data_IF_393467823719
#
_entry.id   IF_393467823719
#
_cell.length_a   1.000
_cell.length_b   1.000
_cell.length_c   1.000
_cell.angle_alpha   90.00
_cell.angle_beta   90.00
_cell.angle_gamma   90.00
#
_symmetry.space_group_name_H-M   'P 1'
#
loop_
_entity.id
_entity.type
_entity.pdbx_description
1 polymer ?
#
# COMPACT_ATOMS: atom_id res chain seq x y z
N UNK A 1 57.24 25.63 2.08
CA UNK A 1 56.11 26.50 1.76
C UNK A 1 55.01 25.14 0.84
N UNK A 2 55.35 25.16 -0.53
CA UNK A 2 54.54 24.42 -1.16
C UNK A 2 54.24 22.18 -0.61
N UNK A 3 55.69 22.20 0.10
CA UNK A 3 55.23 20.76 -0.04
C UNK A 3 54.67 20.66 1.47
N UNK A 4 54.57 21.36 2.29
CA UNK A 4 53.10 21.17 3.44
C UNK A 4 51.85 21.33 2.59
N UNK A 5 51.76 22.37 1.93
CA UNK A 5 50.53 22.42 1.20
C UNK A 5 50.16 21.06 0.49
N UNK A 6 51.11 20.67 -0.27
CA UNK A 6 50.65 19.12 -0.95
C UNK A 6 50.28 17.90 0.33
N UNK A 7 50.85 17.98 1.15
CA UNK A 7 50.98 16.97 2.21
C UNK A 7 49.52 17.23 2.28
N UNK A 8 48.80 18.32 3.72
CA UNK A 8 47.47 18.66 3.84
C UNK A 8 46.56 18.42 2.61
N UNK A 9 46.90 19.03 1.01
CA UNK A 9 45.98 18.26 0.25
C UNK A 9 45.52 17.07 0.35
N UNK A 10 46.70 15.91 0.08
CA UNK A 10 46.61 14.65 0.38
C UNK A 10 45.95 14.43 1.53
N UNK A 11 45.91 14.96 2.37
CA UNK A 11 45.69 13.93 4.10
C UNK A 11 43.90 14.57 3.45
N UNK A 12 43.43 15.46 3.19
CA UNK A 12 42.03 16.04 2.79
C UNK A 12 41.48 15.26 1.93
N UNK A 13 42.21 15.08 0.70
CA UNK A 13 41.49 14.16 -0.53
C UNK A 13 41.71 12.46 0.11
N UNK A 14 42.50 11.65 0.91
CA UNK A 14 42.66 10.71 1.53
C UNK A 14 40.90 10.50 2.29
N UNK A 15 41.02 11.53 3.15
CA UNK A 15 40.00 11.25 4.26
C UNK A 15 38.78 11.65 3.80
N UNK A 16 38.41 12.47 2.25
CA UNK A 16 37.04 12.12 1.23
C UNK A 16 36.63 11.01 1.12
N UNK A 17 38.23 10.46 0.27
CA UNK A 17 37.85 8.92 -0.05
C UNK A 17 37.14 8.32 0.90
N UNK A 18 38.25 8.28 1.73
CA UNK A 18 37.64 7.23 2.67
C UNK A 18 36.48 7.03 3.75
N UNK A 19 35.55 8.38 3.34
CA UNK A 19 34.15 8.60 4.09
C UNK A 19 33.40 8.19 2.89
N UNK A 20 33.87 8.62 1.42
CA UNK A 20 33.26 7.74 0.21
C UNK A 20 33.18 6.39 0.53
N UNK A 21 33.85 5.68 0.34
CA UNK A 21 34.48 4.34 0.75
C UNK A 21 33.55 3.89 1.99
N UNK A 22 33.40 4.53 3.27
CA UNK A 22 32.66 4.04 4.48
C UNK A 22 30.92 4.08 3.82
N UNK A 23 30.69 5.43 3.49
CA UNK A 23 29.21 5.41 2.83
C UNK A 23 28.54 4.71 1.91
N UNK A 24 29.84 4.16 1.03
CA UNK A 24 29.63 2.95 -0.01
C UNK A 24 29.56 1.72 0.34
N UNK A 25 30.10 1.49 1.54
CA UNK A 25 29.94 0.69 2.51
C UNK A 25 28.61 0.44 3.47
N UNK A 26 27.98 1.63 3.43
CA UNK A 26 26.55 1.57 4.03
C UNK A 26 26.93 1.91 5.38
N UNK A 27 27.80 2.78 6.05
CA UNK A 27 28.70 2.70 7.61
C UNK A 27 27.42 3.87 8.05
N UNK A 28 27.24 4.45 6.99
CA UNK A 28 26.00 5.90 7.80
C UNK A 28 24.92 5.82 6.98
N UNK A 29 24.02 4.65 6.42
CA UNK A 29 22.92 4.10 6.31
C UNK A 29 22.09 4.19 7.55
N UNK A 30 22.57 3.98 8.44
CA UNK A 30 21.29 3.95 10.09
C UNK A 30 21.31 5.31 10.57
N UNK A 31 22.75 6.15 10.14
CA UNK A 31 22.30 7.79 10.51
C UNK A 31 20.92 8.71 9.37
N UNK A 32 21.49 8.11 8.72
CA UNK A 32 20.55 8.78 7.23
C UNK A 32 19.25 8.12 7.17
N UNK A 33 18.96 6.68 7.83
CA UNK A 33 17.76 7.00 8.00
C UNK A 33 17.25 6.90 9.18
N UNK A 34 17.50 7.44 10.39
CA UNK A 34 17.55 8.13 11.61
C UNK A 34 17.13 9.06 11.59
N UNK A 35 17.66 10.10 10.50
CA UNK A 35 17.61 11.78 10.07
C UNK A 35 16.62 11.93 8.98
N UNK A 36 16.49 10.70 8.27
CA UNK A 36 15.26 10.60 7.39
C UNK A 36 13.76 10.87 8.04
N UNK A 37 14.10 9.67 8.94
CA UNK A 37 12.60 9.84 9.56
C UNK A 37 12.33 10.62 11.07
N UNK A 38 13.45 11.55 11.43
CA UNK A 38 13.02 12.48 12.28
C UNK A 38 12.65 13.63 11.27
N UNK A 39 12.91 13.87 10.38
CA UNK A 39 12.34 14.51 9.27
C UNK A 39 10.72 14.30 9.18
N UNK A 40 10.24 13.69 9.01
CA UNK A 40 8.64 13.32 8.94
C UNK A 40 7.94 13.47 10.54
N UNK A 41 8.65 13.46 11.63
CA UNK A 41 8.75 13.76 13.16
C UNK A 41 8.87 15.13 13.39
N UNK A 42 9.73 15.92 12.56
CA UNK A 42 9.77 17.46 12.55
C UNK A 42 8.86 17.95 11.90
N UNK A 43 8.52 17.82 10.66
CA UNK A 43 7.54 18.16 9.66
C UNK A 43 6.25 18.13 10.07
N UNK A 44 5.55 17.03 10.76
CA UNK A 44 4.52 16.71 11.51
C UNK A 44 3.86 16.43 10.44
N UNK A 45 2.13 16.43 10.77
CA UNK A 45 1.15 15.85 9.54
C UNK A 45 0.88 17.11 8.63
N UNK A 46 1.10 16.61 7.41
CA UNK A 46 0.73 17.71 6.12
C UNK A 46 -0.83 17.23 5.59
N UNK A 47 -1.14 18.25 4.62
CA UNK A 47 -2.55 18.12 3.85
C UNK A 47 -2.06 17.00 3.15
N UNK A 48 -3.35 15.90 3.35
CA UNK A 48 -3.56 14.47 2.02
C UNK A 48 -4.46 15.17 1.19
N UNK A 49 -4.63 14.17 0.15
CA UNK A 49 -6.03 14.48 -0.71
C UNK A 49 -7.16 13.66 -0.13
N UNK A 50 -8.07 14.79 0.59
CA UNK A 50 -9.47 14.18 1.02
C UNK A 50 -10.48 13.52 0.20
N UNK A 51 -9.91 12.91 -1.10
CA UNK A 51 -10.95 12.18 -1.66
C UNK A 51 -10.58 10.78 -1.47
N UNK A 52 -9.39 10.72 -0.49
CA UNK A 52 -9.37 9.39 -0.02
C UNK A 52 -10.06 8.94 0.93
N UNK A 53 -10.58 7.94 0.86
CA UNK A 53 -11.62 7.57 2.57
C UNK A 53 -11.10 5.84 2.66
N UNK A 54 -10.99 5.89 4.03
CA UNK A 54 -11.11 4.78 4.75
C UNK A 54 -11.83 3.99 5.22
N UNK A 55 -12.41 3.12 4.54
CA UNK A 55 -13.69 1.96 5.14
C UNK A 55 -13.16 0.66 6.02
N UNK A 56 -12.88 1.45 7.12
CA UNK A 56 -12.39 0.97 8.52
C UNK A 56 -13.81 -0.47 8.87
N UNK A 57 -12.84 -2.28 8.62
CA UNK A 57 -13.53 -2.88 9.61
C UNK A 57 -12.93 -3.14 11.09
N UNK A 58 -13.96 -2.21 11.59
CA UNK A 58 -13.02 -1.71 13.37
C UNK A 58 -13.32 -2.85 13.86
N UNK A 59 -13.03 -2.42 15.60
CA UNK A 59 -13.96 -3.04 16.41
C UNK A 59 -15.84 -3.14 16.91
N UNK A 60 -15.90 -2.07 16.03
CA UNK A 60 -17.66 -1.52 15.79
C UNK A 60 -17.69 -2.85 14.80
N UNK A 61 -17.23 -2.49 13.64
CA UNK A 61 -18.12 -3.50 12.71
C UNK A 61 -18.40 -4.71 13.11
N UNK A 62 -17.29 -5.60 14.17
CA UNK A 62 -17.21 -6.79 14.07
C UNK A 62 -18.07 -7.33 15.34
N UNK A 63 -18.19 -6.07 16.11
CA UNK A 63 -19.50 -5.98 17.60
C UNK A 63 -20.66 -6.19 17.00
N UNK A 64 -20.89 -5.51 15.97
CA UNK A 64 -22.21 -5.29 15.14
C UNK A 64 -22.92 -5.98 13.98
N UNK A 65 -22.04 -6.65 13.48
CA UNK A 65 -21.86 -7.63 12.64
C UNK A 65 -21.38 -9.19 12.55
N UNK A 66 -20.72 -9.43 13.50
CA UNK A 66 -20.08 -10.57 14.00
C UNK A 66 -19.16 -10.62 13.77
N UNK A 67 -18.20 -12.23 13.75
CA UNK A 67 -16.54 -12.18 13.77
C UNK A 67 -15.95 -12.02 12.44
N UNK A 68 -14.81 -12.11 12.89
CA UNK A 68 -13.57 -12.40 11.06
C UNK A 68 -13.83 -13.85 10.81
N UNK A 69 -13.80 -13.79 9.82
CA UNK A 69 -14.23 -12.88 8.24
C UNK A 69 -15.30 -13.13 8.14
N UNK A 70 -15.86 -11.57 7.81
CA UNK A 70 -17.29 -11.09 7.64
C UNK A 70 -17.72 -11.37 6.58
N UNK A 71 -19.13 -12.11 6.47
CA UNK A 71 -19.66 -13.02 4.83
C UNK A 71 -19.67 -11.98 3.53
N UNK A 72 -19.90 -12.83 3.10
CA UNK A 72 -19.34 -11.58 1.47
C UNK A 72 -20.70 -10.82 1.07
N UNK A 73 -21.72 -11.43 1.35
CA UNK A 73 -23.08 -10.42 1.40
C UNK A 73 -22.79 -9.04 1.58
N UNK A 74 -22.00 -9.05 2.59
CA UNK A 74 -21.84 -8.16 3.58
C UNK A 74 -21.03 -7.09 2.78
N UNK A 75 -20.03 -7.36 1.96
CA UNK A 75 -19.38 -6.24 0.73
C UNK A 75 -20.31 -6.09 -0.61
N UNK A 76 -21.39 -6.69 -0.76
CA UNK A 76 -21.66 -6.92 -2.16
C UNK A 76 -22.83 -5.40 -1.63
N UNK A 77 -23.24 -5.60 -0.33
CA UNK A 77 -23.73 -4.43 0.43
C UNK A 77 -23.30 -3.28 0.16
N UNK A 78 -22.04 -3.18 0.46
CA UNK A 78 -21.18 -2.36 0.67
C UNK A 78 -20.83 -2.02 -0.94
N UNK A 79 -21.09 -2.46 -1.58
CA UNK A 79 -20.64 -1.65 -3.07
C UNK A 79 -21.81 -1.43 -3.62
N UNK A 80 -22.77 -1.97 -3.19
CA UNK A 80 -24.35 -0.98 -3.46
C UNK A 80 -24.43 0.50 -2.97
N UNK A 81 -23.73 0.94 -1.71
CA UNK A 81 -23.63 2.35 -1.24
C UNK A 81 -22.38 2.72 -1.80
N UNK A 82 -21.54 2.16 -2.26
CA UNK A 82 -20.29 2.83 -2.76
C UNK A 82 -20.04 2.95 -4.47
N UNK A 83 -21.61 2.97 -5.19
CA UNK A 83 -21.95 3.30 -6.79
C UNK A 83 -21.32 4.84 -6.90
N UNK A 84 -21.19 5.84 -6.26
CA UNK A 84 -20.80 7.02 -6.38
C UNK A 84 -19.35 7.43 -6.71
N UNK A 85 -18.32 6.25 -5.54
CA UNK A 85 -16.89 6.28 -5.55
C UNK A 85 -15.87 6.36 -6.92
N UNK A 86 -14.98 7.11 -7.02
CA UNK A 86 -14.32 7.44 -8.68
C UNK A 86 -13.67 5.40 -8.79
N UNK A 87 -12.81 5.22 -7.45
CA UNK A 87 -12.63 3.81 -7.08
C UNK A 87 -12.56 3.24 -6.21
N UNK A 88 -12.77 1.49 -5.88
CA UNK A 88 -12.59 0.66 -4.85
C UNK A 88 -11.63 0.02 -4.59
N UNK A 89 -10.78 -0.28 -3.85
CA UNK A 89 -9.97 -1.13 -3.53
C UNK A 89 -10.27 -1.94 -2.26
N UNK A 90 -10.11 -3.14 -2.20
CA UNK A 90 -10.09 -3.89 -0.93
C UNK A 90 -8.54 -4.40 -0.46
N UNK A 91 -8.41 -3.81 0.66
CA UNK A 91 -7.14 -4.83 1.48
C UNK A 91 -8.03 -6.02 2.22
N UNK A 92 -8.45 -6.90 1.57
CA UNK A 92 -8.67 -7.89 2.03
C UNK A 92 -8.69 -9.04 1.20
N UNK A 93 -8.24 -10.15 1.47
CA UNK A 93 -7.96 -11.43 0.23
C UNK A 93 -9.63 -12.16 0.04
N UNK A 94 -9.77 -12.63 -1.22
CA UNK A 94 -11.18 -13.54 -1.35
C UNK A 94 -10.67 -14.76 -1.99
N UNK A 95 -9.93 -15.56 -1.27
CA UNK A 95 -8.95 -16.74 -1.62
C UNK A 95 -10.24 -17.79 -1.50
N UNK A 96 -10.59 -17.55 -0.83
CA UNK A 96 -11.83 -18.80 -0.16
C UNK A 96 -12.93 -19.20 -0.81
N UNK A 97 -13.72 -19.92 -1.53
CA UNK A 97 -14.88 -19.67 -2.20
C UNK A 97 -15.80 -19.71 -0.79
N UNK A 98 -16.89 -19.22 -1.05
CA UNK A 98 -18.25 -18.75 -0.60
C UNK A 98 -19.40 -19.02 -1.38
N UNK A 99 -20.62 -19.15 -0.38
CA UNK A 99 -22.14 -19.33 -0.71
C UNK A 99 -22.31 -18.23 -1.62
N UNK A 100 -21.91 -16.71 -1.39
CA UNK A 100 -22.17 -15.25 -1.07
C UNK A 100 -21.03 -15.25 -2.70
N UNK A 101 -20.30 -15.91 -3.23
CA UNK A 101 -19.28 -15.08 -4.02
C UNK A 101 -19.73 -14.42 -5.30
N UNK A 102 -20.87 -15.24 -5.74
CA UNK A 102 -21.56 -14.60 -6.92
C UNK A 102 -22.25 -13.60 -7.14
N UNK A 103 -22.47 -12.61 -5.83
CA UNK A 103 -23.66 -11.87 -5.54
C UNK A 103 -22.67 -10.45 -5.60
N UNK A 104 -21.30 -10.88 -5.10
CA UNK A 104 -20.16 -10.17 -4.96
C UNK A 104 -19.69 -9.80 -5.81
N UNK A 105 -19.32 -10.74 -7.02
CA UNK A 105 -18.63 -10.51 -8.26
C UNK A 105 -19.43 -10.07 -9.29
N UNK A 106 -20.82 -10.33 -9.29
CA UNK A 106 -21.69 -9.64 -10.00
C UNK A 106 -21.81 -7.85 -9.33
N UNK A 107 -21.53 -7.53 -8.49
CA UNK A 107 -21.62 -6.23 -7.72
C UNK A 107 -19.53 -5.13 -8.31
N UNK A 108 -19.11 -6.32 -8.07
CA UNK A 108 -17.55 -6.10 -8.66
C UNK A 108 -17.80 -5.57 -10.21
N UNK A 109 -18.23 -6.78 -10.85
CA UNK A 109 -18.37 -6.84 -12.59
C UNK A 109 -18.91 -5.59 -12.63
N UNK A 110 -20.34 -4.66 -12.10
CA UNK A 110 -21.15 -3.75 -12.26
C UNK A 110 -20.63 -2.95 -12.03
N UNK A 111 -19.78 -2.47 -11.37
CA UNK A 111 -18.97 -1.63 -10.84
C UNK A 111 -17.76 -0.37 -11.86
N UNK A 112 -17.03 -2.57 -12.16
CA UNK A 112 -15.76 -1.55 -13.01
C UNK A 112 -14.51 -1.40 -12.39
N UNK A 113 -14.45 -0.63 -11.16
CA UNK A 113 -13.74 0.19 -10.73
C UNK A 113 -13.27 -0.52 -9.32
N UNK A 114 -13.74 -1.37 -9.12
CA UNK A 114 -13.17 -1.92 -8.20
C UNK A 114 -11.57 -3.35 -8.54
N UNK A 115 -10.84 -2.51 -7.30
CA UNK A 115 -9.29 -3.54 -7.31
C UNK A 115 -9.44 -4.19 -6.13
N UNK A 116 -8.63 -5.92 -6.09
CA UNK A 116 -8.71 -6.73 -5.30
C UNK A 116 -6.97 -7.12 -4.92
N UNK A 117 -7.05 -7.72 -4.14
CA UNK A 117 -5.50 -7.95 -3.57
C UNK A 117 -4.49 -8.94 -3.87
N UNK A 118 -3.76 -8.53 -4.41
CA UNK A 118 -2.62 -9.86 -4.43
C UNK A 118 -1.81 -10.02 -3.61
N UNK A 119 -1.73 -10.91 -2.27
CA UNK A 119 -0.61 -11.52 -1.10
C UNK A 119 0.54 -11.61 -2.50
N UNK A 120 1.93 -11.47 -1.24
CA UNK A 120 2.89 -12.52 -1.73
C UNK A 120 3.43 -12.71 -0.05
N UNK A 121 3.16 -14.54 0.06
CA UNK A 121 3.64 -14.99 1.28
C UNK A 121 5.15 -14.65 1.44
N UNK A 122 5.62 -15.08 2.57
CA UNK A 122 7.41 -14.98 2.63
C UNK A 122 8.25 -16.39 2.00
N UNK A 123 7.02 -17.60 1.92
CA UNK A 123 8.23 -17.87 0.78
C UNK A 123 8.24 -17.94 -1.00
N UNK A 124 7.44 -16.46 -1.08
CA UNK A 124 7.27 -16.12 -2.07
C UNK A 124 5.89 -17.01 -3.22
N UNK A 125 4.86 -17.30 -2.35
CA UNK A 125 3.68 -17.50 -2.56
C UNK A 125 2.67 -16.48 -3.14
N UNK A 126 2.21 -16.62 -4.92
CA UNK A 126 1.01 -15.26 -4.49
C UNK A 126 -0.24 -16.04 -4.23
N UNK A 127 -1.00 -15.69 -3.53
CA UNK A 127 -2.78 -15.85 -3.25
C UNK A 127 -3.03 -14.54 -3.73
N UNK A 128 -4.15 -15.50 -4.68
CA UNK A 128 -5.42 -14.53 -5.63
C UNK A 128 -6.26 -14.56 -4.74
N UNK A 129 -7.49 -13.78 -5.28
CA UNK A 129 -8.79 -13.97 -5.14
C UNK A 129 -9.07 -15.44 -5.63
N UNK A 130 -10.11 -15.80 -5.16
CA UNK A 130 -10.79 -16.84 -6.19
C UNK A 130 -10.89 -16.93 -7.43
N UNK A 131 -11.14 -18.11 -8.44
CA UNK A 131 -11.39 -17.87 -9.70
C UNK A 131 -12.70 -17.38 -10.20
N UNK A 132 -13.99 -16.89 -9.17
CA UNK A 132 -14.83 -16.38 -9.45
C UNK A 132 -14.68 -14.65 -9.76
N UNK A 133 -13.45 -14.38 -9.02
CA UNK A 133 -12.93 -13.03 -9.15
C UNK A 133 -12.13 -12.72 -10.33
N UNK A 134 -11.34 -13.77 -11.29
CA UNK A 134 -10.46 -13.66 -12.34
C UNK A 134 -10.84 -12.27 -13.09
N UNK A 135 -12.04 -11.62 -13.60
CA UNK A 135 -12.09 -10.73 -14.14
C UNK A 135 -11.78 -9.88 -13.44
N UNK A 136 -11.63 -9.23 -11.98
CA UNK A 136 -11.34 -8.30 -11.27
C UNK A 136 -10.11 -7.83 -11.58
N UNK A 137 -9.47 -6.53 -11.22
CA UNK A 137 -8.61 -5.55 -11.15
C UNK A 137 -8.25 -6.39 -10.20
N UNK A 138 -6.86 -6.94 -10.33
CA UNK A 138 -6.00 -7.10 -8.91
C UNK A 138 -4.68 -6.48 -9.25
N UNK A 139 -3.90 -5.93 -7.40
CA UNK A 139 -2.57 -5.38 -7.42
C UNK A 139 -1.99 -6.14 -6.26
N UNK A 140 -0.91 -5.93 -6.13
CA UNK A 140 -0.08 -6.99 -5.18
C UNK A 140 -0.11 -5.64 -3.77
N UNK A 141 -0.22 -5.88 -3.10
CA UNK A 141 -0.88 -5.42 -1.72
C UNK A 141 1.10 -5.48 -0.77
N UNK A 142 1.75 -6.35 -1.27
CA UNK A 142 3.31 -6.03 -0.78
C UNK A 142 3.67 -4.80 -0.48
N UNK A 143 4.32 -4.59 0.80
CA UNK A 143 5.29 -3.59 0.88
C UNK A 143 6.44 -4.57 2.46
N UNK A 144 7.64 -4.18 1.60
CA UNK A 144 8.80 -4.27 2.81
C UNK A 144 9.32 -3.65 3.99
N UNK A 145 9.32 -3.97 4.93
CA UNK A 145 10.15 -3.02 6.07
C UNK A 145 11.99 -3.14 5.93
N UNK A 146 12.63 -2.27 5.96
CA UNK A 146 13.75 -2.39 5.93
C UNK A 146 14.34 -3.10 7.44
N UNK A 147 15.75 -3.75 7.32
CA UNK A 147 16.37 -3.95 8.53
C UNK A 147 16.16 -3.52 9.76
N UNK A 148 15.54 -2.78 10.10
CA UNK A 148 15.31 -1.78 10.95
C UNK A 148 14.48 -1.96 10.91
N UNK A 149 13.21 -2.48 10.80
CA UNK A 149 11.55 -2.93 10.85
C UNK A 149 10.71 -2.04 10.38
N UNK A 150 11.55 -0.54 10.11
CA UNK A 150 10.57 0.30 9.15
C UNK A 150 10.37 0.18 7.75
N UNK A 151 9.13 0.52 7.77
CA UNK A 151 8.20 0.54 5.72
C UNK A 151 9.11 2.03 5.31
N UNK A 152 9.42 2.42 4.46
CA UNK A 152 9.84 3.83 3.89
C UNK A 152 9.67 3.59 2.26
N UNK A 153 9.56 2.16 1.60
CA UNK A 153 9.23 2.20 0.33
C UNK A 153 8.43 1.43 -0.08
N UNK A 154 7.77 1.69 -1.20
CA UNK A 154 7.15 1.17 -2.07
C UNK A 154 7.61 0.34 -3.46
N UNK A 155 7.82 -1.09 -4.14
CA UNK A 155 8.12 -1.13 -5.35
C UNK A 155 6.40 -1.81 -5.75
N UNK A 156 6.62 -0.22 -7.06
CA UNK A 156 5.55 -0.40 -8.07
C UNK A 156 5.06 -1.48 -8.87
N UNK A 157 5.97 -2.67 -9.04
CA UNK A 157 6.07 -2.94 -10.01
C UNK A 157 6.98 -4.50 -9.73
N UNK A 158 6.11 -5.63 -9.60
CA UNK A 158 6.58 -7.42 -8.99
C UNK A 158 7.12 -7.78 -10.03
N UNK A 159 8.08 -8.50 -10.84
CA UNK A 159 7.86 -9.45 -11.48
C UNK A 159 7.95 -11.13 -10.74
N UNK A 160 7.42 -11.81 -11.19
CA UNK A 160 7.52 -13.15 -10.35
C UNK A 160 6.75 -14.37 -11.50
N UNK A 161 7.41 -15.47 -11.56
CA UNK A 161 6.92 -16.67 -12.33
C UNK A 161 6.65 -15.98 -13.75
N UNK A 162 7.11 -15.16 -14.35
CA UNK A 162 6.63 -14.53 -15.17
C UNK A 162 5.24 -13.45 -15.71
N UNK A 163 4.76 -13.13 -13.94
CA UNK A 163 4.00 -12.66 -14.05
C UNK A 163 4.64 -11.42 -13.65
N UNK A 164 3.56 -10.29 -14.28
CA UNK A 164 4.37 -8.87 -14.12
C UNK A 164 2.75 -8.28 -13.07
N UNK A 165 2.90 -7.90 -11.53
CA UNK A 165 2.15 -7.30 -10.54
C UNK A 165 2.45 -5.70 -10.41
N UNK A 166 1.49 -5.14 -10.89
CA UNK A 166 1.60 -3.82 -10.25
C UNK A 166 1.07 -3.61 -9.00
N UNK A 167 1.66 -2.42 -8.22
CA UNK A 167 1.17 -2.21 -6.83
C UNK A 167 -0.25 -2.15 -6.83
N UNK A 168 -1.28 -2.63 -5.26
CA UNK A 168 -2.12 -2.47 -5.23
C UNK A 168 -2.84 -0.71 -5.63
N UNK A 169 -1.86 0.21 -5.27
CA UNK A 169 -2.09 1.75 -5.31
C UNK A 169 -1.85 2.33 -6.59
N UNK A 170 -0.80 1.51 -7.71
CA UNK A 170 -0.90 1.52 -8.56
C UNK A 170 -1.92 1.80 -9.72
N UNK A 171 -2.78 0.53 -9.10
CA UNK A 171 -3.78 0.25 -10.32
C UNK A 171 -5.17 0.84 -9.69
N UNK A 172 -5.26 1.29 -8.98
CA UNK A 172 -6.26 2.35 -8.19
C UNK A 172 -6.02 3.60 -9.16
N UNK A 173 -4.69 4.15 -8.97
CA UNK A 173 -4.38 5.44 -9.73
C UNK A 173 -4.57 5.29 -11.12
N UNK A 174 -4.24 4.04 -11.51
CA UNK A 174 -4.85 4.35 -13.21
C UNK A 174 -6.14 3.85 -13.48
N UNK A 175 -6.91 3.40 -12.80
CA UNK A 175 -8.37 3.99 -12.74
C UNK A 175 -8.41 5.58 -12.93
N UNK A 176 -8.43 5.80 -11.89
CA UNK A 176 -8.71 6.90 -11.85
C UNK A 176 -7.81 8.53 -12.87
N UNK A 177 -7.05 8.13 -12.95
CA UNK A 177 -6.45 8.82 -14.73
C UNK A 177 -7.16 8.20 -15.71
N UNK A 178 -7.96 7.15 -15.67
CA UNK A 178 -8.52 6.33 -17.48
C UNK A 178 -7.30 5.81 -17.86
N UNK A 179 -6.52 5.34 -17.13
CA UNK A 179 -5.05 4.42 -17.81
C UNK A 179 -5.40 3.10 -17.83
N UNK A 180 -5.76 1.98 -19.00
CA UNK A 180 -5.16 0.32 -18.59
C UNK A 180 -4.56 0.12 -18.14
N UNK A 181 -4.54 -0.32 -17.37
CA UNK A 181 -3.60 -1.82 -16.75
C UNK A 181 -3.71 -3.03 -17.06
N UNK A 182 -3.04 -3.12 -18.03
CA UNK A 182 -3.47 -4.72 -17.98
C UNK A 182 -2.07 -5.50 -17.76
N UNK A 183 -2.08 -6.04 -16.64
CA UNK A 183 -0.77 -7.00 -16.21
C UNK A 183 -0.75 -7.89 -17.58
N UNK A 184 0.45 -7.48 -18.23
CA UNK A 184 1.22 -8.63 -18.59
C UNK A 184 1.75 -9.83 -18.66
N UNK A 185 1.45 -10.87 -19.21
CA UNK A 185 2.00 -11.83 -19.06
C UNK A 185 3.57 -11.56 -20.28
N UNK A 186 4.77 -11.59 -19.41
CA UNK A 186 6.32 -11.61 -20.54
C UNK A 186 6.06 -13.19 -20.71
N UNK A 187 5.80 -14.10 -21.50
CA UNK A 187 6.80 -15.60 -21.67
C UNK A 187 7.95 -15.11 -22.07
N UNK A 188 8.51 -15.01 -21.28
CA UNK A 188 10.07 -15.50 -21.28
C UNK A 188 10.50 -16.85 -21.37
N UNK A 189 10.23 -17.58 -21.77
CA UNK A 189 10.98 -19.05 -22.36
C UNK A 189 12.45 -19.15 -21.68
N UNK A 190 13.25 -19.07 -20.71
CA UNK A 190 14.23 -19.27 -20.24
C UNK A 190 14.32 -18.77 -19.41
N UNK A 191 14.97 -19.08 -18.32
CA UNK A 191 16.07 -19.04 -16.94
C UNK A 191 16.19 -19.51 -15.80
N UNK A 192 17.00 -19.33 -15.34
CA UNK A 192 17.76 -20.10 -13.94
C UNK A 192 17.11 -19.09 -12.44
N UNK A 193 15.84 -18.55 -12.77
CA UNK A 193 15.46 -17.23 -12.07
C UNK A 193 14.25 -17.35 -11.78
N UNK A 194 13.57 -18.47 -12.25
CA UNK A 194 11.88 -18.94 -12.51
C UNK A 194 11.48 -18.52 -10.64
N UNK A 195 12.03 -19.12 -9.43
CA UNK A 195 11.71 -18.96 -8.22
C UNK A 195 12.48 -17.43 -7.60
N UNK A 196 12.48 -16.03 -8.26
CA UNK A 196 13.23 -15.17 -7.87
C UNK A 196 11.95 -14.17 -8.30
N UNK A 197 11.93 -12.91 -6.74
CA UNK A 197 11.12 -12.25 -6.97
C UNK A 197 11.74 -10.86 -7.70
N UNK A 198 11.45 -9.90 -8.57
CA UNK A 198 12.14 -8.67 -9.02
C UNK A 198 11.45 -7.93 -8.72
N UNK A 199 11.70 -6.98 -7.39
CA UNK A 199 11.33 -5.94 -7.46
C UNK A 199 11.48 -4.26 -8.40
N UNK A 200 11.12 -3.77 -9.10
CA UNK A 200 11.16 -2.06 -9.72
C UNK A 200 10.07 -1.43 -9.34
N UNK A 201 10.50 0.01 -10.36
CA UNK A 201 10.12 0.79 -9.69
C UNK A 201 10.14 1.38 -8.84
N UNK A 202 11.25 1.51 -8.12
CA UNK A 202 10.74 1.19 -6.28
C UNK A 202 10.07 3.13 -5.95
N UNK A 203 9.95 3.73 -4.83
CA UNK A 203 9.59 4.91 -4.65
C UNK A 203 9.82 4.87 -2.97
N UNK A 204 10.19 5.97 -2.43
CA UNK A 204 9.67 6.53 -1.27
C UNK A 204 8.89 7.08 -0.71
N UNK A 205 8.22 6.44 -0.19
CA UNK A 205 6.50 6.92 0.59
C UNK A 205 6.75 7.65 1.31
N UNK A 206 5.93 8.89 0.82
CA UNK A 206 6.01 10.37 1.92
C UNK A 206 4.68 10.13 2.41
N UNK A 207 4.98 10.02 3.74
CA UNK A 207 3.96 9.30 4.99
C UNK A 207 2.78 10.97 5.31
N UNK A 208 1.86 11.24 4.96
CA UNK A 208 1.17 12.27 5.52
C UNK A 208 1.06 12.93 7.11
N UNK A 209 1.25 11.86 7.88
CA UNK A 209 1.17 12.01 9.24
C UNK A 209 0.66 10.70 10.13
N UNK A 210 0.61 10.52 11.46
CA UNK A 210 0.67 9.50 11.79
C UNK A 210 -0.63 8.51 12.28
N UNK A 211 -0.45 7.41 12.16
CA UNK A 211 -1.94 6.50 12.04
C UNK A 211 -3.50 7.53 12.29
N UNK A 212 -3.74 7.20 11.26
CA UNK A 212 -5.06 7.70 11.83
C UNK A 212 -5.43 9.17 10.73
N UNK A 213 -4.43 9.73 9.99
CA UNK A 213 -4.11 10.55 9.17
C UNK A 213 -5.40 10.52 8.21
N UNK A 214 -5.84 9.97 7.67
CA UNK A 214 -6.96 9.73 6.29
C UNK A 214 -8.44 9.86 7.21
N UNK A 215 -9.35 10.57 6.60
CA UNK A 215 -10.47 10.19 7.06
C UNK A 215 -11.47 8.95 6.78
N UNK A 216 -11.71 8.44 8.14
CA UNK A 216 -12.12 6.57 8.52
C UNK A 216 -13.74 6.91 8.49
N UNK A 217 -14.31 5.64 8.03
CA UNK A 217 -15.69 5.24 8.62
C UNK A 217 -16.14 3.92 8.95
N UNK A 218 -16.58 3.38 9.72
CA UNK A 218 -16.60 1.95 10.04
C UNK A 218 -17.35 1.56 9.03
N UNK A 219 -17.04 0.38 8.70
CA UNK A 219 -18.14 -0.54 7.69
C UNK A 219 -19.53 -0.73 8.36
N UNK A 220 -19.69 -0.73 9.28
CA UNK A 220 -21.02 -1.33 9.76
C UNK A 220 -22.00 0.17 9.76
N UNK A 221 -21.36 1.65 9.76
CA UNK A 221 -21.92 2.86 9.26
C UNK A 221 -22.65 2.72 8.13
N UNK A 222 -21.87 2.19 7.14
CA UNK A 222 -22.44 2.19 5.73
C UNK A 222 -23.78 1.09 5.34
N UNK A 223 -22.95 -0.27 5.77
CA UNK A 223 -24.10 -0.86 6.24
C UNK A 223 -25.61 -0.65 6.85
N UNK A 224 -25.46 0.63 7.78
CA UNK A 224 -26.55 0.95 8.68
C UNK A 224 -26.70 2.11 7.74
N UNK A 225 -26.75 2.73 6.63
CA UNK A 225 -27.11 4.22 6.01
C UNK A 225 -26.66 5.03 7.06
N UNK A 226 -25.42 5.26 7.78
CA UNK A 226 -25.19 5.94 9.13
C UNK A 226 -24.32 6.89 8.21
N UNK A 227 -24.59 7.94 7.32
CA UNK A 227 -23.73 8.63 6.36
C UNK A 227 -24.39 9.80 5.87
N UNK A 228 -23.76 11.21 5.71
CA UNK A 228 -24.49 12.16 4.48
C UNK A 228 -24.88 11.77 3.48
N UNK A 229 -25.56 12.26 2.52
CA UNK A 229 -26.25 12.09 1.37
C UNK A 229 -24.90 12.68 0.67
N UNK A 230 -24.55 11.84 -0.43
CA UNK A 230 -23.70 12.14 -1.57
C UNK A 230 -21.78 11.93 -1.00
N UNK A 231 -22.24 10.83 0.02
CA UNK A 231 -20.79 11.30 1.07
C UNK A 231 -19.86 10.39 0.22
N UNK A 232 -19.93 9.55 -0.62
CA UNK A 232 -19.01 8.88 -1.21
C UNK A 232 -18.63 9.23 -2.49
N UNK A 233 -19.41 10.64 -3.08
CA UNK A 233 -19.21 11.24 -4.44
C UNK A 233 -17.80 11.54 -4.55
N UNK A 234 -16.82 11.59 -5.89
CA UNK A 234 -15.89 11.62 -5.98
C UNK A 234 -14.69 10.92 -5.19
N UNK A 235 -15.19 9.99 -4.33
CA UNK A 235 -14.62 9.07 -3.43
C UNK A 235 -13.74 8.46 -3.93
N UNK A 236 -12.29 8.06 -3.42
CA UNK A 236 -11.29 7.05 -3.41
C UNK A 236 -11.62 6.14 -2.26
N UNK A 237 -12.06 4.63 -1.78
CA UNK A 237 -12.11 4.44 -1.25
C UNK A 237 -11.75 2.94 -1.40
N UNK A 238 -11.31 3.08 -0.01
CA UNK A 238 -10.30 1.96 0.71
C UNK A 238 -10.69 1.00 1.85
N UNK A 239 -11.08 -0.53 1.30
CA UNK A 239 -11.89 -1.07 2.35
C UNK A 239 -10.78 -1.85 2.86
N UNK A 240 -10.38 -1.95 4.29
CA UNK A 240 -9.56 -2.66 5.32
C UNK A 240 -9.98 -3.07 6.44
N UNK A 241 -8.89 -4.17 6.98
CA UNK A 241 -8.97 -4.47 8.47
C UNK A 241 -8.53 -3.87 9.05
N UNK A 242 -9.16 -3.06 10.40
CA UNK A 242 -8.55 -1.69 11.28
C UNK A 242 -8.53 -2.25 13.15
N UNK A 243 -9.03 -3.49 12.74
CA UNK A 243 -9.51 -3.89 14.28
C UNK A 243 -8.45 -4.39 14.98
N UNK A 244 -8.17 -4.27 16.43
CA UNK A 244 -6.97 -4.41 17.06
C UNK A 244 -7.07 -6.11 17.21
N UNK A 245 -5.37 -6.56 17.18
CA UNK A 245 -5.31 -7.67 17.53
C UNK A 245 -5.23 -8.45 15.94
N UNK A 246 -6.03 -7.99 15.26
CA UNK A 246 -6.51 -8.10 13.80
C UNK A 246 -5.95 -7.79 12.34
N UNK A 247 -5.73 -6.34 12.64
CA UNK A 247 -4.89 -5.82 11.64
C UNK A 247 -3.58 -5.93 11.51
N UNK A 248 -3.07 -5.73 9.86
CA UNK A 248 -1.65 -5.98 10.13
C UNK A 248 -0.97 -4.36 10.56
N UNK A 249 0.45 -4.59 11.53
CA UNK A 249 0.73 -3.52 12.30
C UNK A 249 1.82 -3.01 11.02
N UNK A 250 1.91 -2.24 10.27
CA UNK A 250 3.31 -1.34 10.30
C UNK A 250 3.42 -0.25 10.94
N UNK A 251 4.83 -0.52 10.78
CA UNK A 251 5.74 0.49 11.44
C UNK A 251 6.52 1.85 10.30
N UNK A 252 6.23 2.95 10.52
CA UNK A 252 6.40 3.82 9.17
C UNK A 252 7.18 5.16 10.30
N UNK A 253 7.75 5.49 9.54
CA UNK A 253 8.30 6.74 10.54
C UNK A 253 7.72 7.84 11.10
N UNK A 254 6.56 7.98 11.38
CA UNK A 254 6.04 8.76 12.16
C UNK A 254 5.76 7.48 13.48
N UNK A 255 5.72 6.03 13.50
CA UNK A 255 5.31 5.52 14.77
C UNK A 255 6.57 6.07 15.78
N UNK A 256 5.51 6.48 16.94
CA UNK A 256 5.95 6.56 18.28
C UNK A 256 5.15 5.59 18.79
N UNK A 257 6.46 4.70 20.24
CA UNK A 257 5.62 3.77 20.74
C UNK A 257 5.13 2.98 20.03
N UNK A 258 3.92 2.82 20.28
CA UNK A 258 2.76 1.93 20.21
C UNK A 258 1.31 2.15 18.85
N UNK A 259 2.11 3.34 18.62
CA UNK A 259 1.07 3.78 16.97
C UNK A 259 1.58 3.31 15.71
N UNK A 260 1.28 1.87 15.60
CA UNK A 260 1.39 1.59 13.72
C UNK A 260 0.31 1.88 13.19
N UNK A 261 0.45 1.95 11.81
CA UNK A 261 -0.23 1.58 10.99
C UNK A 261 -1.03 0.86 10.65
N UNK A 262 -2.37 0.32 9.93
CA UNK A 262 -2.74 -0.47 9.08
C UNK A 262 -2.19 -0.38 7.82
N UNK A 263 -2.72 -1.56 7.13
CA UNK A 263 -1.93 -2.32 5.91
C UNK A 263 -3.12 -0.92 4.61
N UNK A 264 -4.38 -0.76 5.24
CA UNK A 264 -4.84 0.08 3.78
C UNK A 264 -4.52 1.21 4.59
N UNK A 265 -3.71 1.96 5.61
CA UNK A 265 -3.38 3.32 5.98
C UNK A 265 -2.50 3.29 4.76
N UNK A 266 -1.46 2.21 4.92
CA UNK A 266 -0.04 2.47 3.77
C UNK A 266 -0.64 2.50 2.72
N UNK A 267 -2.00 1.45 2.18
CA UNK A 267 -2.11 1.76 0.86
C UNK A 267 -2.46 3.31 0.16
N UNK A 268 -3.39 4.47 1.27
CA UNK A 268 -4.03 5.38 1.74
C UNK A 268 -2.38 6.30 1.20
N UNK A 269 -1.68 6.23 1.75
CA UNK A 269 -0.24 6.96 1.91
C UNK A 269 0.06 6.77 0.48
N UNK A 270 0.28 5.39 -0.37
CA UNK A 270 1.14 5.20 -1.00
C UNK A 270 0.33 5.64 -2.95
N UNK A 271 -1.28 5.89 -2.45
CA UNK A 271 -1.90 6.51 -3.40
C UNK A 271 -1.67 7.47 -3.20
N UNK A 272 -1.62 8.25 -2.18
CA UNK A 272 -1.74 9.92 -2.00
C UNK A 272 -0.37 10.79 -3.09
N UNK A 273 0.74 9.92 -2.30
CA UNK A 273 1.74 9.92 -3.10
C UNK A 273 2.16 10.10 -4.88
N UNK A 274 0.70 8.74 -5.50
CA UNK A 274 0.96 9.02 -6.84
C UNK A 274 -0.20 10.26 -7.17
N UNK A 275 -1.01 10.25 -6.50
CA UNK A 275 -2.11 11.95 -6.74
C UNK A 275 -1.34 13.25 -6.82
N UNK A 276 -0.68 12.74 -5.91
CA UNK A 276 0.22 14.50 -5.09
C UNK A 276 1.44 14.83 -6.65
N UNK A 277 1.50 13.56 -7.45
CA UNK A 277 2.54 13.78 -8.89
C UNK A 277 1.67 14.30 -10.04
N UNK A 278 0.12 14.20 -9.93
CA UNK A 278 -0.52 15.26 -10.78
C UNK A 278 -0.56 16.85 -10.84
N UNK A 279 -0.69 17.33 -9.24
CA UNK A 279 -0.72 19.02 -8.81
C UNK A 279 1.10 19.22 -9.01
#
# INVERSE_FOLDING_TARGET
MKKRFLKISLIIIIGYAFIIFADYLGFFEGINNYLYDLSFRLRGSIKHDERILIVAIDEKTLSELGRWPLKRSYYSNLLNSLSEASAIGFDIIFSESSEDDLSLAESIKRLGKVVLPIYISKSGEITRPSEVFSFAKTGHVHVEPYTDGITRKVFHHIIYRNTNLYSFASVIYNIIIGKESNSQFHNAKDDIFYNKIFQTNSMNINFYGPSGTFKHISFVDIIKNRYEKDFFRNKIVLVGLTASGLEERIIVPFTQQRDTISGVEIHANILNNLLDKIL
#
